data_IF_282100433577
#
_entry.id   IF_282100433577
#
_cell.length_a   1.000
_cell.length_b   1.000
_cell.length_c   1.000
_cell.angle_alpha   90.00
_cell.angle_beta   90.00
_cell.angle_gamma   90.00
#
_symmetry.space_group_name_H-M   'P 1'
#
loop_
_entity.id
_entity.type
_entity.pdbx_description
1 polymer ?
#
# COMPACT_ATOMS: atom_id res chain seq x y z
N UNK A 1 19.08 -14.41 -52.77
CA UNK A 1 18.16 -14.62 -51.41
C UNK A 1 18.32 -13.97 -50.73
N UNK A 2 18.02 -13.14 -50.35
CA UNK A 2 18.38 -12.09 -48.98
C UNK A 2 17.33 -12.72 -48.07
N UNK A 3 18.18 -13.43 -47.12
CA UNK A 3 17.40 -13.56 -45.73
C UNK A 3 17.29 -12.24 -44.83
N UNK A 4 16.14 -11.68 -44.89
CA UNK A 4 15.96 -10.78 -43.67
C UNK A 4 16.10 -11.29 -42.15
N UNK A 5 17.05 -11.03 -41.72
CA UNK A 5 17.28 -11.07 -40.17
C UNK A 5 16.23 -10.46 -39.02
N UNK A 6 15.12 -11.09 -39.35
CA UNK A 6 14.39 -9.97 -38.23
C UNK A 6 15.07 -9.81 -36.66
N UNK A 7 15.79 -8.70 -36.85
CA UNK A 7 16.21 -8.18 -35.48
C UNK A 7 15.04 -7.94 -34.18
N UNK A 8 14.39 -8.93 -33.84
CA UNK A 8 13.68 -8.63 -32.68
C UNK A 8 14.51 -8.54 -31.77
N UNK A 9 14.78 -7.21 -31.66
CA UNK A 9 15.13 -6.21 -30.76
C UNK A 9 14.24 -6.62 -29.46
N UNK A 10 14.53 -7.53 -28.82
CA UNK A 10 14.63 -7.77 -27.21
C UNK A 10 14.67 -6.86 -26.17
N UNK A 11 13.78 -5.87 -26.14
CA UNK A 11 13.75 -4.99 -25.46
C UNK A 11 14.07 -5.69 -23.58
N UNK A 12 14.86 -5.68 -23.35
CA UNK A 12 15.67 -5.87 -22.33
C UNK A 12 14.75 -4.90 -21.36
N UNK A 13 14.25 -4.95 -20.26
CA UNK A 13 12.98 -4.41 -19.58
C UNK A 13 14.14 -4.17 -18.56
N UNK A 14 14.01 -2.41 -18.47
CA UNK A 14 15.10 -1.74 -16.77
C UNK A 14 14.98 -2.71 -16.12
N UNK A 15 16.16 -4.01 -14.94
CA UNK A 15 15.83 -3.85 -13.95
C UNK A 15 15.32 -3.07 -12.90
N UNK A 16 15.36 -2.26 -12.94
CA UNK A 16 14.66 -1.06 -11.98
C UNK A 16 13.66 -0.42 -12.27
N UNK A 17 12.70 -0.46 -12.29
CA UNK A 17 11.66 0.65 -11.92
C UNK A 17 11.03 1.21 -10.96
N UNK A 18 10.88 2.63 -11.22
CA UNK A 18 10.75 4.01 -10.09
C UNK A 18 9.85 4.98 -10.71
N UNK A 19 9.23 4.74 -9.78
CA UNK A 19 7.45 5.87 -9.53
C UNK A 19 7.58 6.84 -8.66
N UNK A 20 7.46 7.84 -9.39
CA UNK A 20 6.69 8.95 -8.39
C UNK A 20 5.39 9.44 -8.25
N UNK A 21 5.00 9.78 -7.64
CA UNK A 21 3.51 10.39 -7.35
C UNK A 21 2.46 9.82 -8.15
N UNK A 22 2.05 8.55 -8.18
CA UNK A 22 1.89 7.51 -9.18
C UNK A 22 0.22 7.05 -8.66
N UNK A 23 -0.79 7.76 -9.63
CA UNK A 23 -2.12 6.91 -9.42
C UNK A 23 -2.08 5.56 -9.47
N UNK A 24 -2.74 4.56 -8.98
CA UNK A 24 -2.85 3.23 -8.98
C UNK A 24 -4.03 3.32 -8.62
N UNK A 25 -4.68 2.21 -9.40
CA UNK A 25 -6.13 1.37 -8.50
C UNK A 25 -6.10 0.19 -9.18
N UNK A 26 -7.08 -0.64 -8.24
CA UNK A 26 -7.31 -2.08 -8.17
C UNK A 26 -8.27 -2.54 -7.94
N UNK A 27 -9.16 -4.00 -8.11
CA UNK A 27 -10.40 -4.12 -7.82
C UNK A 27 -10.24 -5.13 -7.00
N UNK A 28 -11.10 -5.64 -5.67
CA UNK A 28 -10.90 -6.37 -5.13
C UNK A 28 -11.83 -7.66 -4.84
N UNK A 29 -10.82 -8.58 -5.43
CA UNK A 29 -11.65 -10.07 -6.01
C UNK A 29 -13.06 -10.47 -5.03
N UNK A 30 -13.39 -10.59 -4.09
CA UNK A 30 -14.27 -10.81 -3.28
C UNK A 30 -15.47 -9.45 -2.77
N UNK A 31 -14.95 -8.87 -3.63
CA UNK A 31 -15.73 -7.25 -2.93
C UNK A 31 -16.15 -6.72 -4.29
N UNK A 32 -17.67 -5.91 -3.83
CA UNK A 32 -18.23 -5.23 -5.35
C UNK A 32 -17.43 -2.89 -5.30
N UNK A 33 -16.23 -3.80 -4.46
CA UNK A 33 -15.67 -2.11 -4.87
C UNK A 33 -13.57 -2.51 -5.38
N UNK A 34 -12.93 -1.72 -5.53
CA UNK A 34 -11.62 -0.97 -5.75
C UNK A 34 -11.15 -0.43 -4.63
N UNK A 35 -9.76 -0.47 -4.42
CA UNK A 35 -8.82 0.31 -3.72
C UNK A 35 -8.22 1.37 -5.04
N UNK A 36 -8.14 2.50 -4.71
CA UNK A 36 -7.22 3.36 -5.52
C UNK A 36 -6.93 4.33 -4.47
N UNK A 37 -5.63 5.31 -5.12
CA UNK A 37 -4.78 6.45 -4.54
C UNK A 37 -3.54 6.60 -5.31
N UNK A 38 -2.60 7.50 -4.67
CA UNK A 38 -1.68 8.11 -5.52
C UNK A 38 -0.58 7.68 -4.11
N UNK A 39 0.94 7.11 -4.37
CA UNK A 39 1.17 6.38 -3.74
C UNK A 39 2.96 7.67 -4.37
N UNK A 40 3.29 8.25 -3.23
CA UNK A 40 4.70 8.71 -3.42
C UNK A 40 5.78 8.56 -3.53
N UNK A 41 6.40 7.81 -3.75
CA UNK A 41 7.09 6.66 -4.58
C UNK A 41 7.28 5.46 -4.31
N UNK A 42 7.35 4.41 -4.88
CA UNK A 42 8.05 2.88 -4.74
C UNK A 42 9.01 2.92 -6.26
N UNK A 43 9.40 1.75 -5.71
CA UNK A 43 10.82 1.48 -6.57
C UNK A 43 10.57 -0.18 -6.44
N UNK A 44 10.83 -1.02 -8.21
CA UNK A 44 10.56 -2.62 -8.57
C UNK A 44 12.07 -2.73 -8.80
N UNK A 45 12.30 -3.35 -7.77
CA UNK A 45 14.26 -3.95 -8.55
C UNK A 45 13.46 -5.73 -8.73
N UNK A 46 13.81 -5.64 -10.07
CA UNK A 46 13.49 -7.52 -10.65
C UNK A 46 14.60 -8.19 -10.29
N UNK A 47 16.00 -7.70 -10.06
CA UNK A 47 17.16 -8.56 -10.20
C UNK A 47 16.86 -9.29 -8.59
N UNK A 48 16.41 -8.24 -7.95
CA UNK A 48 16.51 -8.57 -6.50
C UNK A 48 15.50 -9.15 -5.57
N UNK A 49 13.91 -8.50 -6.81
CA UNK A 49 12.83 -9.21 -6.06
C UNK A 49 12.58 -8.47 -5.26
N UNK A 50 12.96 -7.39 -4.92
CA UNK A 50 12.26 -6.09 -3.87
C UNK A 50 11.56 -5.48 -3.95
N UNK A 51 9.86 -5.17 -3.62
CA UNK A 51 9.72 -3.52 -3.39
C UNK A 51 9.68 -2.87 -2.42
N UNK A 52 10.54 -1.65 -3.23
CA UNK A 52 10.32 -0.65 -1.49
C UNK A 52 9.44 0.50 -1.99
N UNK A 53 8.51 0.50 -0.95
CA UNK A 53 7.14 1.62 -1.08
C UNK A 53 7.71 3.20 -0.08
N UNK A 54 8.02 3.83 -0.23
CA UNK A 54 8.08 5.35 0.49
C UNK A 54 6.68 6.18 0.64
N UNK A 55 6.57 6.23 1.99
CA UNK A 55 5.66 7.44 1.87
C UNK A 55 5.87 8.57 2.94
N UNK A 56 5.85 9.85 2.33
CA UNK A 56 6.59 10.75 2.96
C UNK A 56 5.60 11.47 4.07
N UNK A 57 6.05 12.07 4.86
CA UNK A 57 5.09 12.68 6.40
C UNK A 57 5.52 13.87 6.80
N UNK A 58 4.66 14.74 7.31
CA UNK A 58 5.31 15.95 8.21
C UNK A 58 4.50 15.58 9.80
N UNK A 59 5.08 15.87 10.33
CA UNK A 59 5.14 15.86 11.82
C UNK A 59 4.99 17.38 12.41
N UNK A 60 4.15 17.55 13.53
CA UNK A 60 4.46 18.42 14.19
C UNK A 60 5.03 17.92 16.08
N UNK A 61 4.78 16.68 16.14
CA UNK A 61 5.49 15.94 17.14
C UNK A 61 6.75 15.61 17.14
N UNK A 62 7.58 15.38 18.45
CA UNK A 62 8.80 14.82 18.37
C UNK A 62 8.82 13.10 17.55
N UNK A 63 9.96 13.17 16.57
CA UNK A 63 10.07 11.85 15.85
C UNK A 63 9.48 10.78 16.75
N UNK A 64 9.90 10.48 18.04
CA UNK A 64 9.82 9.39 19.14
C UNK A 64 8.47 9.18 19.37
N UNK A 65 7.62 9.73 18.89
CA UNK A 65 6.14 9.78 19.17
C UNK A 65 5.77 9.28 17.67
N UNK A 66 6.19 8.90 16.65
CA UNK A 66 5.69 8.69 15.49
C UNK A 66 5.25 7.85 15.59
N UNK A 67 5.14 6.52 16.19
CA UNK A 67 4.29 5.28 16.21
C UNK A 67 3.08 5.42 16.61
N UNK A 68 2.79 6.40 17.79
CA UNK A 68 1.38 7.04 17.55
C UNK A 68 0.88 7.57 16.91
N UNK A 69 1.62 9.05 15.71
CA UNK A 69 1.04 9.10 14.80
C UNK A 69 0.22 7.86 13.96
N UNK A 70 1.34 7.17 13.58
CA UNK A 70 0.49 5.85 12.94
C UNK A 70 -0.50 5.30 13.25
N UNK A 71 -0.75 5.45 14.20
CA UNK A 71 -2.54 4.72 14.98
C UNK A 71 -3.09 5.58 14.73
N UNK A 72 -2.91 6.99 15.44
CA UNK A 72 -3.83 8.07 15.66
C UNK A 72 -4.45 8.36 14.00
N UNK A 73 -3.69 8.75 13.12
CA UNK A 73 -4.02 8.73 11.74
C UNK A 73 -4.50 7.77 10.78
N UNK A 74 -4.39 6.32 10.98
CA UNK A 74 -4.34 5.53 10.71
C UNK A 74 -3.50 4.90 9.08
N UNK A 75 -2.73 5.39 9.58
CA UNK A 75 -1.34 5.34 8.33
C UNK A 75 -0.69 3.68 8.22
N UNK A 76 -1.25 3.19 9.28
CA UNK A 76 -0.92 1.50 9.40
C UNK A 76 -1.79 1.31 7.47
N UNK A 77 -2.82 1.66 7.81
CA UNK A 77 -4.26 1.24 6.85
C UNK A 77 -3.74 1.84 5.42
N UNK A 78 -2.98 2.83 5.43
CA UNK A 78 -2.62 3.63 3.88
C UNK A 78 -1.34 3.11 3.50
N UNK A 79 -0.41 2.45 4.57
CA UNK A 79 0.82 1.78 3.79
C UNK A 79 -0.24 0.42 3.23
N UNK A 80 -1.00 -0.49 3.92
CA UNK A 80 -1.55 -1.75 3.33
C UNK A 80 -1.96 -1.50 2.36
N UNK A 81 -2.75 -0.40 1.91
CA UNK A 81 -3.60 0.11 1.00
C UNK A 81 -2.57 0.19 -0.34
N UNK A 82 -1.66 0.60 0.33
CA UNK A 82 -0.21 0.87 -1.08
C UNK A 82 0.71 -0.46 -1.49
N UNK A 83 0.60 -0.96 -0.30
CA UNK A 83 1.35 -2.06 -0.89
C UNK A 83 0.30 -3.10 -1.99
N UNK A 84 -0.64 -3.11 -1.51
CA UNK A 84 -1.87 -3.58 -2.50
C UNK A 84 -2.14 -3.37 -3.93
N UNK A 85 -2.01 -2.25 -3.73
CA UNK A 85 -1.91 -1.03 -4.97
C UNK A 85 -0.85 -1.49 -6.01
N UNK A 86 0.19 -1.70 -5.06
CA UNK A 86 1.68 -1.60 -6.19
C UNK A 86 1.55 -3.16 -6.60
N UNK A 87 1.38 -4.20 -5.82
CA UNK A 87 1.20 -5.54 -6.10
C UNK A 87 0.19 -5.97 -7.27
N UNK A 88 -0.90 -5.42 -7.33
CA UNK A 88 -2.22 -5.79 -7.85
C UNK A 88 -2.37 -4.69 -9.23
N UNK A 89 -1.80 -3.91 -9.26
CA UNK A 89 -1.61 -2.84 -10.73
C UNK A 89 -0.48 -3.20 -11.49
N UNK A 90 0.86 -3.72 -10.99
CA UNK A 90 1.95 -4.19 -11.98
C UNK A 90 0.89 -5.01 -13.17
N UNK A 91 1.48 -5.13 -13.91
CA UNK A 91 1.33 -6.21 -15.61
C UNK A 91 1.84 -7.36 -14.85
N UNK A 92 2.69 -7.72 -14.18
CA UNK A 92 3.42 -8.62 -14.24
C UNK A 92 3.61 -9.10 -12.94
N UNK A 93 3.21 -10.61 -12.53
CA UNK A 93 3.34 -11.32 -11.01
C UNK A 93 4.67 -11.11 -10.35
N UNK A 94 4.13 -9.77 -9.11
CA UNK A 94 5.24 -9.34 -8.41
C UNK A 94 5.02 -9.96 -6.95
N UNK A 95 4.07 -10.96 -6.70
CA UNK A 95 3.57 -11.64 -5.49
C UNK A 95 4.64 -11.85 -4.83
N UNK A 96 5.49 -12.36 -5.09
CA UNK A 96 6.52 -13.10 -4.62
C UNK A 96 7.88 -12.48 -3.92
N UNK A 97 8.11 -10.86 -4.51
CA UNK A 97 8.47 -10.14 -3.92
C UNK A 97 8.80 -9.70 -2.67
N UNK A 98 9.93 -9.42 -2.43
CA UNK A 98 9.69 -9.15 -0.71
C UNK A 98 9.36 -7.64 -0.85
N UNK A 99 8.44 -7.18 -0.07
CA UNK A 99 8.32 -5.27 0.41
C UNK A 99 8.88 -5.38 1.60
N UNK A 100 9.43 -3.79 0.95
CA UNK A 100 9.97 -3.00 2.23
C UNK A 100 9.24 -1.61 1.59
N UNK A 101 8.69 -1.51 3.29
CA UNK A 101 7.81 -0.49 3.64
C UNK A 101 8.45 0.83 4.42
N UNK A 102 8.33 1.80 4.37
CA UNK A 102 9.02 2.80 5.05
C UNK A 102 8.08 4.43 4.92
N UNK A 103 8.31 4.98 6.44
CA UNK A 103 7.70 6.60 6.16
C UNK A 103 9.21 7.18 6.07
N UNK A 104 9.18 8.35 5.61
CA UNK A 104 10.25 9.10 5.30
C UNK A 104 9.20 10.69 6.22
N UNK A 105 10.06 10.76 7.45
CA UNK A 105 8.71 11.84 8.09
C UNK A 105 10.00 12.86 8.22
N UNK A 106 9.48 14.24 8.11
CA UNK A 106 9.73 15.27 8.70
C UNK A 106 9.78 16.11 9.59
N UNK A 107 9.77 16.59 10.68
CA UNK A 107 9.55 17.31 11.42
C UNK A 107 9.36 19.25 11.30
N UNK A 108 9.11 19.28 12.72
CA UNK A 108 8.92 20.64 12.81
C UNK A 108 10.34 21.62 12.82
N UNK A 109 10.79 20.91 13.21
CA UNK A 109 12.40 21.23 13.42
C UNK A 109 13.33 20.86 11.87
N UNK A 110 13.26 20.27 11.07
CA UNK A 110 13.63 19.93 9.65
C UNK A 110 14.92 19.09 10.14
N UNK A 111 14.30 18.55 10.80
CA UNK A 111 14.69 16.84 11.10
C UNK A 111 14.28 15.95 9.80
N UNK A 112 14.83 15.13 9.52
CA UNK A 112 14.54 13.96 8.60
C UNK A 112 14.96 12.69 9.00
N UNK A 113 13.94 11.64 9.08
CA UNK A 113 14.03 10.24 9.60
C UNK A 113 13.19 9.43 8.49
N UNK A 114 13.58 8.26 8.18
CA UNK A 114 13.38 6.90 7.85
C UNK A 114 13.21 5.87 8.94
N UNK A 115 11.58 5.37 9.18
CA UNK A 115 11.08 4.26 9.72
C UNK A 115 11.05 3.11 9.03
N UNK A 116 11.71 2.05 8.79
CA UNK A 116 11.21 0.84 8.03
C UNK A 116 10.16 0.11 9.11
N UNK A 117 9.31 -0.41 8.34
CA UNK A 117 8.09 -1.15 8.77
C UNK A 117 8.45 -2.92 8.55
N UNK A 118 8.55 -3.38 9.98
CA UNK A 118 8.87 -4.81 10.24
C UNK A 118 8.51 -5.70 9.57
N UNK A 119 8.30 -7.34 9.17
CA UNK A 119 7.46 -7.79 8.51
C UNK A 119 6.15 -8.28 9.03
N UNK A 120 6.66 -8.25 11.11
CA UNK A 120 5.65 -9.01 11.28
C UNK A 120 4.43 -7.73 11.83
N UNK A 121 4.79 -6.26 12.00
CA UNK A 121 4.03 -5.14 11.86
C UNK A 121 3.22 -5.53 10.66
N UNK A 122 3.76 -5.36 9.69
CA UNK A 122 2.97 -5.21 8.28
C UNK A 122 2.25 -6.87 8.31
N UNK A 123 2.15 -7.65 9.20
CA UNK A 123 1.06 -8.86 9.26
C UNK A 123 -0.07 -8.43 9.54
N UNK A 124 0.17 -7.96 11.22
CA UNK A 124 -0.61 -7.61 12.04
C UNK A 124 -1.41 -6.04 11.17
N UNK A 125 -1.08 -4.98 10.44
CA UNK A 125 -1.62 -4.30 9.61
C UNK A 125 -2.88 -5.09 8.63
N UNK A 126 -2.18 -5.98 7.79
CA UNK A 126 -2.71 -7.23 7.18
C UNK A 126 -4.11 -7.96 7.92
N UNK A 127 -3.74 -8.11 8.69
CA UNK A 127 -5.48 -8.66 9.35
C UNK A 127 -6.44 -7.19 9.96
N UNK A 128 -5.74 -6.54 10.83
CA UNK A 128 -6.73 -5.50 10.73
C UNK A 128 -7.00 -4.69 9.56
N UNK A 129 -6.27 -4.64 8.93
CA UNK A 129 -7.28 -4.24 7.43
C UNK A 129 -8.22 -4.78 6.79
N UNK A 130 -7.79 -6.66 6.62
CA UNK A 130 -8.95 -7.43 6.41
C UNK A 130 -10.43 -6.94 7.06
N UNK A 131 -10.34 -7.05 8.56
CA UNK A 131 -11.74 -6.57 9.37
C UNK A 131 -12.01 -5.28 9.01
N UNK A 132 -11.41 -4.20 8.22
CA UNK A 132 -11.83 -3.15 7.76
C UNK A 132 -12.86 -2.91 6.40
N UNK A 133 -12.20 -3.71 5.66
CA UNK A 133 -12.72 -4.95 4.29
C UNK A 133 -14.04 -5.28 4.83
N UNK A 134 -13.80 -5.93 5.75
CA UNK A 134 -15.52 -6.91 5.73
C UNK A 134 -16.41 -6.06 6.86
N UNK A 135 -16.24 -4.76 7.16
CA UNK A 135 -16.70 -3.87 7.73
C UNK A 135 -17.54 -3.17 6.60
N UNK A 136 -16.52 -2.88 5.58
CA UNK A 136 -16.88 -1.68 4.39
C UNK A 136 -17.58 -2.48 3.61
N UNK A 137 -17.54 -3.81 3.54
CA UNK A 137 -18.18 -4.89 2.57
C UNK A 137 -19.59 -4.62 2.73
N UNK A 138 -20.03 -5.17 4.29
CA UNK A 138 -21.51 -5.07 4.84
C UNK A 138 -22.27 -3.97 4.50
N UNK A 139 -21.43 -2.53 4.90
CA UNK A 139 -21.80 -1.36 4.38
C UNK A 139 -22.27 -1.13 3.12
N UNK A 140 -21.19 -1.64 2.12
CA UNK A 140 -21.30 -1.25 0.78
C UNK A 140 -22.54 -1.87 0.30
N UNK A 141 -22.51 -3.42 0.80
CA UNK A 141 -23.73 -4.12 -0.08
C UNK A 141 -25.42 -3.79 0.62
N UNK A 142 -25.44 -3.73 1.92
CA UNK A 142 -26.42 -3.45 2.44
C UNK A 142 -27.03 -2.17 2.04
N UNK A 143 -26.25 -1.03 1.42
CA UNK A 143 -26.40 0.40 1.26
C UNK A 143 -26.99 0.81 2.32
N UNK A 144 -26.46 0.31 3.30
CA UNK A 144 -26.90 1.49 5.32
C UNK A 144 -25.51 1.72 5.56
N UNK A 145 -25.47 2.75 5.84
CA UNK A 145 -24.33 4.08 6.83
C UNK A 145 -24.91 4.47 7.50
N UNK A 146 -26.46 4.02 7.99
CA UNK A 146 -26.86 5.07 9.25
C UNK A 146 -26.57 4.60 10.19
N UNK A 147 -25.79 3.13 10.85
CA UNK A 147 -25.53 2.53 12.22
C UNK A 147 -23.43 2.63 11.72
N UNK A 148 -22.87 2.52 12.59
CA UNK A 148 -21.92 1.58 12.83
C UNK A 148 -21.54 0.48 12.60
N UNK A 149 -20.75 -0.13 11.96
CA UNK A 149 -20.64 -1.94 11.38
C UNK A 149 -21.23 -2.71 13.09
N UNK A 150 -20.85 -2.53 14.08
CA UNK A 150 -21.25 -2.98 15.47
C UNK A 150 -22.39 -2.91 15.82
N UNK A 151 -23.17 -1.61 15.39
CA UNK A 151 -24.70 -1.54 15.90
C UNK A 151 -25.04 -2.04 15.04
N UNK A 152 -25.07 -2.17 13.66
CA UNK A 152 -25.56 -2.58 12.75
C UNK A 152 -25.75 -4.22 12.77
N UNK A 153 -25.18 -4.79 13.15
CA UNK A 153 -24.97 -6.53 13.67
C UNK A 153 -25.51 -6.54 15.01
N UNK A 154 -25.77 -5.80 15.50
CA UNK A 154 -26.53 -6.15 16.79
C UNK A 154 -25.46 -6.82 18.30
N UNK A 155 -23.60 -6.32 17.90
CA UNK A 155 -22.99 -7.23 18.61
C UNK A 155 -22.56 -5.91 19.78
N UNK A 156 -23.07 -5.03 20.09
CA UNK A 156 -22.45 -3.89 21.24
C UNK A 156 -23.19 -4.47 22.74
N UNK A 157 -22.15 -4.68 23.67
CA UNK A 157 -22.32 -4.93 25.05
C UNK A 157 -22.03 -3.64 25.88
N UNK A 158 -22.78 -3.40 26.27
CA UNK A 158 -22.02 -1.88 27.53
C UNK A 158 -21.51 -2.42 28.66
#
# INVERSE_FOLDING_TARGET
MSLLEDNVTDFEMDPIESYNEKYLECNLKDHNFGLKGYIDRYVIDHESKEITIIDFKTTSKPLDKFAETVDYYNYWMQAVIYITLVIKSHEQDITDYKINFKFVVIDSYDQVYTFDVADETKSEWYTGFYEVLEQAKYHYDERDYTLPYQFAKGNVIL
#
